data_IF_328451676617
#
_entry.id   IF_328451676617
#
_cell.length_a   1.000
_cell.length_b   1.000
_cell.length_c   1.000
_cell.angle_alpha   90.00
_cell.angle_beta   90.00
_cell.angle_gamma   90.00
#
_symmetry.space_group_name_H-M   'P 1'
#
loop_
_entity.id
_entity.type
_entity.pdbx_description
1 polymer ?
#
# COMPACT_ATOMS: atom_id res chain seq x y z
N UNK A 1 -11.48 13.23 44.70
CA UNK A 1 -11.67 12.92 43.16
C UNK A 1 -11.33 11.52 42.90
N UNK A 2 -12.02 10.56 42.45
CA UNK A 2 -12.12 9.09 42.47
C UNK A 2 -10.46 8.93 41.22
N UNK A 3 -10.03 7.71 41.54
CA UNK A 3 -8.77 7.55 40.43
C UNK A 3 -9.55 7.36 39.27
N UNK A 4 -8.79 7.44 37.91
CA UNK A 4 -9.52 7.19 36.56
C UNK A 4 -9.83 5.57 36.25
N UNK A 5 -10.99 5.21 36.74
CA UNK A 5 -11.55 3.61 36.50
C UNK A 5 -10.75 3.43 35.23
N UNK A 6 -9.51 2.37 35.05
CA UNK A 6 -9.37 1.90 34.04
C UNK A 6 -10.15 1.09 33.33
N UNK A 7 -10.26 0.54 31.78
CA UNK A 7 -11.07 -0.21 31.01
C UNK A 7 -10.80 -1.09 31.19
N UNK A 8 -10.65 -2.38 32.37
CA UNK A 8 -10.24 -4.03 31.68
C UNK A 8 -10.43 -4.64 30.48
N UNK A 9 -11.66 -4.28 29.63
CA UNK A 9 -11.25 -4.67 28.19
C UNK A 9 -10.89 -4.08 27.38
N UNK A 10 -10.16 -2.78 27.52
CA UNK A 10 -9.05 -2.59 26.62
C UNK A 10 -7.83 -3.28 26.79
N UNK A 11 -7.43 -3.10 28.68
CA UNK A 11 -6.04 -3.77 28.86
C UNK A 11 -6.26 -5.61 28.65
N UNK A 12 -7.05 -6.55 28.38
CA UNK A 12 -7.17 -7.30 27.68
C UNK A 12 -6.69 -7.48 26.35
N UNK A 13 -7.62 -6.50 25.12
CA UNK A 13 -7.48 -6.65 24.24
C UNK A 13 -5.83 -6.29 23.77
N UNK A 14 -5.27 -5.22 24.47
CA UNK A 14 -3.58 -5.77 23.95
C UNK A 14 -2.42 -6.79 24.74
N UNK A 15 -3.02 -7.06 25.29
CA UNK A 15 -2.51 -8.65 25.69
C UNK A 15 -2.70 -9.79 24.71
N UNK A 16 -4.06 -9.73 24.29
CA UNK A 16 -4.68 -10.62 23.45
C UNK A 16 -3.54 -10.15 21.77
N UNK A 17 -3.81 -8.88 21.54
CA UNK A 17 -2.91 -8.75 20.17
C UNK A 17 -1.68 -9.08 20.53
N UNK A 18 -1.02 -8.25 21.59
CA UNK A 18 0.82 -9.05 21.60
C UNK A 18 1.17 -10.89 21.47
N UNK A 19 -0.22 -11.40 22.20
CA UNK A 19 -0.14 -13.18 21.91
C UNK A 19 -0.71 -13.52 20.67
N UNK A 20 -1.35 -12.80 20.08
CA UNK A 20 -1.63 -13.26 18.21
C UNK A 20 -0.50 -13.10 17.47
N UNK A 21 0.77 -12.21 17.69
CA UNK A 21 1.73 -11.18 17.32
C UNK A 21 3.15 -12.46 17.69
N UNK A 22 2.77 -13.01 18.35
CA UNK A 22 3.64 -13.82 19.03
C UNK A 22 3.99 -15.33 17.85
N UNK A 23 5.65 -15.37 18.00
CA UNK A 23 6.27 -16.20 17.36
C UNK A 23 5.66 -16.13 15.89
N UNK A 24 6.22 -17.66 15.03
CA UNK A 24 6.05 -17.65 13.76
C UNK A 24 4.43 -17.34 13.53
N UNK A 25 3.31 -18.03 13.74
CA UNK A 25 1.97 -17.96 13.78
C UNK A 25 1.79 -16.19 13.08
N UNK A 26 2.39 -15.63 14.25
CA UNK A 26 1.98 -13.81 14.07
C UNK A 26 2.42 -13.50 12.91
N UNK A 27 3.75 -13.98 12.43
CA UNK A 27 4.58 -13.83 11.36
C UNK A 27 3.84 -14.39 10.08
N UNK A 28 3.14 -15.79 9.80
CA UNK A 28 2.23 -15.83 8.90
C UNK A 28 1.00 -15.19 8.64
N UNK A 29 0.47 -15.11 9.56
CA UNK A 29 -0.67 -13.78 8.76
C UNK A 29 -0.47 -12.66 8.73
N UNK A 30 0.80 -12.03 8.56
CA UNK A 30 1.09 -11.08 8.30
C UNK A 30 1.50 -11.48 6.71
N UNK A 31 2.26 -12.21 6.81
CA UNK A 31 2.98 -12.86 5.14
C UNK A 31 1.82 -13.40 4.38
N UNK A 32 0.87 -13.73 4.75
CA UNK A 32 -0.88 -14.19 3.97
C UNK A 32 -1.31 -13.21 3.32
N UNK A 33 -1.26 -12.13 4.50
CA UNK A 33 -2.18 -10.60 4.59
C UNK A 33 -1.31 -9.55 3.06
N UNK A 34 -0.22 -9.48 2.83
CA UNK A 34 0.51 -9.03 2.08
C UNK A 34 0.59 -10.07 1.08
N UNK A 35 0.54 -10.85 0.72
CA UNK A 35 0.20 -12.01 -0.79
C UNK A 35 -1.15 -11.93 -1.17
N UNK A 36 -2.33 -11.81 -0.08
CA UNK A 36 -3.41 -11.09 -0.86
C UNK A 36 -3.63 -9.86 -1.33
N UNK A 37 -2.63 -8.87 -0.35
CA UNK A 37 -2.49 -7.33 -0.79
C UNK A 37 -2.18 -7.38 -2.38
N UNK A 38 -1.04 -8.53 -2.32
CA UNK A 38 -0.37 -7.99 -3.97
C UNK A 38 -1.42 -8.75 -5.16
N UNK A 39 -2.02 -9.87 -4.87
CA UNK A 39 -3.06 -9.99 -5.80
C UNK A 39 -4.14 -9.47 -5.94
N UNK A 40 -4.53 -8.85 -4.86
CA UNK A 40 -5.87 -7.64 -4.84
C UNK A 40 -5.07 -7.01 -5.91
N UNK A 41 -4.01 -6.16 -5.74
CA UNK A 41 -3.34 -5.33 -6.52
C UNK A 41 -3.48 -5.57 -7.89
N UNK A 42 -2.91 -7.05 -8.31
CA UNK A 42 -2.72 -7.45 -9.50
C UNK A 42 -4.06 -7.72 -10.21
N UNK A 43 -5.40 -7.78 -9.49
CA UNK A 43 -6.83 -7.81 -10.01
C UNK A 43 -7.31 -6.80 -10.39
N UNK A 44 -6.96 -5.74 -9.48
CA UNK A 44 -7.04 -4.40 -9.84
C UNK A 44 -6.39 -3.70 -11.24
N UNK A 45 -5.01 -3.88 -11.10
CA UNK A 45 -4.43 -3.75 -12.31
C UNK A 45 -5.05 -4.70 -13.68
N UNK A 46 -5.95 -5.74 -13.54
CA UNK A 46 -6.37 -6.00 -14.61
C UNK A 46 -7.70 -6.19 -15.38
N UNK A 47 -8.21 -5.38 -14.29
CA UNK A 47 -9.72 -5.37 -14.58
C UNK A 47 -10.43 -4.07 -14.01
N UNK A 48 -9.64 -2.76 -13.72
CA UNK A 48 -10.13 -1.59 -13.56
C UNK A 48 -9.30 -0.82 -14.61
N UNK A 49 -9.97 0.15 -15.00
CA UNK A 49 -9.35 1.64 -15.58
C UNK A 49 -9.36 2.67 -15.09
N UNK A 50 -10.17 2.96 -14.23
CA UNK A 50 -10.60 4.16 -13.33
C UNK A 50 -10.11 4.04 -11.95
N UNK A 51 -9.62 2.76 -11.59
CA UNK A 51 -9.23 2.60 -10.27
C UNK A 51 -7.73 1.96 -10.30
N UNK A 52 -6.40 2.59 -9.62
CA UNK A 52 -5.31 2.20 -9.87
C UNK A 52 -4.39 1.26 -8.33
N UNK A 53 -3.82 1.00 -7.96
CA UNK A 53 -2.64 0.88 -7.00
C UNK A 53 -1.55 1.89 -7.12
N UNK A 54 -1.63 2.33 -6.08
CA UNK A 54 -0.62 3.23 -6.13
C UNK A 54 0.81 2.19 -5.42
N UNK A 55 1.72 2.27 -6.60
CA UNK A 55 2.65 1.72 -6.88
C UNK A 55 3.97 1.79 -8.00
N UNK A 56 4.76 1.31 -7.82
CA UNK A 56 5.27 1.42 -9.11
C UNK A 56 5.21 0.53 -10.63
N UNK A 57 4.82 1.08 -11.79
CA UNK A 57 4.52 0.50 -13.06
C UNK A 57 5.08 -0.28 -13.39
N UNK A 58 6.65 -0.51 -13.62
CA UNK A 58 7.68 -1.74 -13.71
C UNK A 58 8.64 -1.83 -12.69
N UNK A 59 9.54 -3.01 -12.81
CA UNK A 59 10.42 -3.30 -11.85
C UNK A 59 11.39 -3.64 -12.78
N UNK A 60 12.38 -3.80 -12.84
CA UNK A 60 13.01 -4.43 -13.63
C UNK A 60 12.83 -4.65 -14.95
N UNK A 61 12.47 -3.44 -15.53
CA UNK A 61 11.68 -3.47 -17.15
C UNK A 61 10.79 -4.94 -17.45
N UNK A 62 10.09 -4.97 -16.49
CA UNK A 62 8.67 -5.64 -16.79
C UNK A 62 7.80 -4.81 -16.13
N UNK A 63 6.42 -5.18 -16.19
CA UNK A 63 5.49 -4.43 -15.26
C UNK A 63 5.12 -5.48 -14.26
N UNK A 64 4.78 -4.18 -13.10
CA UNK A 64 5.07 -4.81 -11.83
C UNK A 64 4.16 -6.59 -11.52
N UNK A 65 2.65 -6.33 -12.17
CA UNK A 65 1.92 -7.59 -11.69
C UNK A 65 2.24 -8.78 -12.44
N UNK A 66 3.15 -8.87 -13.75
CA UNK A 66 3.90 -9.81 -14.60
C UNK A 66 5.07 -10.98 -13.28
N UNK A 67 5.19 -9.97 -11.74
CA UNK A 67 6.51 -10.59 -11.46
C UNK A 67 5.56 -11.80 -10.55
N UNK A 68 6.20 -12.90 -9.99
CA UNK A 68 5.40 -13.76 -8.77
C UNK A 68 5.32 -13.30 -7.64
N UNK A 69 3.85 -13.46 -7.37
CA UNK A 69 3.59 -13.19 -5.76
C UNK A 69 4.68 -13.34 -4.28
N UNK A 70 5.14 -14.31 -4.78
CA UNK A 70 6.52 -14.99 -3.71
C UNK A 70 7.39 -13.61 -3.52
N UNK A 71 7.91 -13.72 -5.07
CA UNK A 71 9.12 -12.38 -5.35
C UNK A 71 9.06 -10.91 -4.48
N UNK A 72 7.83 -10.67 -5.18
CA UNK A 72 7.13 -9.35 -4.64
C UNK A 72 6.64 -9.34 -3.10
N UNK A 73 6.43 -10.38 -2.70
CA UNK A 73 6.08 -10.10 -1.25
C UNK A 73 7.89 -10.06 -0.42
N UNK A 74 8.50 -11.01 -0.81
CA UNK A 74 10.25 -11.32 -0.54
C UNK A 74 10.99 -10.02 -0.65
N UNK A 75 10.75 -9.05 -1.67
CA UNK A 75 11.78 -8.22 -2.16
C UNK A 75 11.32 -6.31 -2.19
N UNK A 76 12.15 -6.10 -1.58
CA UNK A 76 11.50 -4.41 -1.21
C UNK A 76 11.66 -3.60 -2.21
N UNK A 77 12.38 -3.67 -3.38
CA UNK A 77 11.89 -3.01 -4.89
C UNK A 77 10.89 -3.23 -5.63
N UNK A 78 10.00 -3.91 -4.94
CA UNK A 78 8.31 -3.97 -5.61
C UNK A 78 7.65 -2.87 -4.62
N UNK A 79 8.24 -1.89 -3.79
CA UNK A 79 7.83 -1.29 -2.70
C UNK A 79 8.33 -0.02 -2.95
N UNK A 80 9.79 0.44 -3.46
CA UNK A 80 10.37 1.39 -3.42
C UNK A 80 10.01 2.89 -4.21
N UNK A 81 10.70 4.00 -3.37
CA UNK A 81 10.08 5.39 -4.20
C UNK A 81 11.54 5.36 -4.59
N UNK A 82 11.90 5.09 -6.27
CA UNK A 82 13.09 5.65 -6.51
C UNK A 82 13.20 6.68 -6.74
N UNK A 83 14.45 7.48 -6.66
CA UNK A 83 14.47 8.78 -6.54
C UNK A 83 14.44 9.64 -8.19
N UNK A 84 13.41 10.33 -8.25
CA UNK A 84 13.30 11.15 -9.91
C UNK A 84 12.13 10.07 -10.40
N UNK A 85 11.56 9.25 -9.67
CA UNK A 85 10.36 8.33 -10.27
C UNK A 85 9.53 8.89 -10.63
N UNK A 86 8.64 9.26 -11.83
CA UNK A 86 7.67 10.60 -11.68
C UNK A 86 5.98 9.56 -11.26
N UNK A 87 6.01 8.53 -11.70
CA UNK A 87 4.84 7.74 -10.96
C UNK A 87 4.18 8.45 -9.19
N UNK A 88 5.42 8.75 -8.65
CA UNK A 88 5.20 8.98 -6.97
C UNK A 88 5.01 10.74 -6.32
N UNK A 89 5.30 10.94 -7.65
CA UNK A 89 5.21 13.07 -7.87
C UNK A 89 6.11 13.50 -6.66
N UNK A 90 6.64 12.50 -5.86
CA UNK A 90 7.63 13.17 -4.59
C UNK A 90 8.85 13.73 -4.95
N UNK A 91 9.40 15.09 -4.98
CA UNK A 91 10.76 15.16 -5.17
C UNK A 91 11.65 14.94 -3.67
N UNK A 92 12.82 15.30 -4.24
CA UNK A 92 14.23 14.90 -2.79
C UNK A 92 14.06 13.60 -1.94
N UNK A 93 13.83 12.67 -2.69
CA UNK A 93 13.60 11.23 -1.81
C UNK A 93 15.27 10.65 -2.15
N UNK A 94 15.85 10.11 -1.58
CA UNK A 94 16.95 9.31 -1.76
C UNK A 94 16.61 8.07 -1.73
N UNK A 95 17.70 7.19 -2.80
CA UNK A 95 17.94 6.02 -2.94
C UNK A 95 17.74 5.25 -1.52
N UNK A 96 16.87 3.61 -1.34
CA UNK A 96 16.64 2.82 -0.08
C UNK A 96 16.08 3.65 1.17
N UNK A 97 15.69 5.23 0.91
CA UNK A 97 15.13 5.85 1.87
C UNK A 97 13.59 5.64 1.98
N UNK A 98 12.80 5.39 1.21
CA UNK A 98 11.38 5.24 1.57
C UNK A 98 10.44 4.11 0.72
N UNK A 99 9.46 3.43 1.09
CA UNK A 99 9.14 2.60 0.49
C UNK A 99 7.07 2.73 1.25
N UNK A 100 6.45 1.36 -0.39
CA UNK A 100 5.14 1.45 -0.21
C UNK A 100 5.09 0.64 1.06
N UNK A 101 4.30 1.10 2.12
CA UNK A 101 3.68 0.12 3.03
C UNK A 101 2.59 -1.37 2.32
N UNK A 102 2.99 -1.90 2.03
CA UNK A 102 2.19 -3.08 1.44
C UNK A 102 0.94 -3.51 1.93
N UNK A 103 0.79 -3.16 2.81
CA UNK A 103 -0.62 -3.48 3.83
C UNK A 103 -1.32 -2.45 3.18
N UNK A 104 -1.26 -1.23 3.23
CA UNK A 104 -1.72 -0.06 2.86
C UNK A 104 -2.41 -0.36 1.47
N UNK A 105 -3.64 -0.31 1.47
CA UNK A 105 -4.00 -0.75 -0.41
C UNK A 105 -4.74 0.77 -0.13
N UNK A 106 -3.20 1.48 -0.94
CA UNK A 106 -3.70 2.92 -1.78
C UNK A 106 -4.66 2.85 -2.89
N UNK A 107 -4.97 3.65 -3.52
CA UNK A 107 -5.48 3.56 -5.03
C UNK A 107 -5.43 5.13 -5.38
N UNK A 108 -5.34 5.20 -6.90
CA UNK A 108 -5.08 6.89 -7.58
C UNK A 108 -6.56 5.95 -8.24
N UNK A 109 -7.46 7.32 -8.60
CA UNK A 109 -8.40 7.80 -9.35
C UNK A 109 -8.08 9.25 -10.56
N UNK A 110 -8.59 9.32 -11.32
CA UNK A 110 -8.30 9.84 -12.63
C UNK A 110 -8.56 10.78 -12.46
N UNK A 111 -7.54 11.96 -12.99
CA UNK A 111 -7.78 13.72 -12.18
C UNK A 111 -6.21 14.29 -12.07
N UNK A 112 -5.43 13.72 -12.16
CA UNK A 112 -3.75 13.96 -11.91
C UNK A 112 -3.09 13.28 -12.76
N UNK A 113 -2.13 13.53 -13.64
CA UNK A 113 -1.36 13.15 -14.50
C UNK A 113 -0.37 12.85 -13.69
N UNK A 114 0.53 11.71 -13.66
CA UNK A 114 1.60 11.46 -12.56
C UNK A 114 3.10 12.03 -13.13
N UNK A 115 2.80 11.97 -15.21
CA UNK A 115 4.30 12.17 -15.16
C UNK A 115 4.45 13.60 -15.38
N UNK A 116 3.25 14.34 -15.60
CA UNK A 116 3.36 16.44 -15.29
C UNK A 116 3.11 16.74 -14.39
N UNK A 117 2.44 16.15 -13.28
CA UNK A 117 1.54 16.82 -12.15
C UNK A 117 0.70 17.27 -12.29
N UNK A 118 0.06 17.41 -13.62
CA UNK A 118 -1.00 18.75 -13.73
C UNK A 118 -2.32 18.02 -14.10
N UNK A 119 -3.46 18.75 -13.92
CA UNK A 119 -4.59 18.39 -13.61
C UNK A 119 -5.07 17.91 -14.89
N UNK A 120 -5.81 16.48 -15.43
CA UNK A 120 -6.31 16.09 -16.44
C UNK A 120 -7.53 16.72 -16.75
N UNK A 121 -8.05 16.98 -18.02
CA UNK A 121 -9.65 17.63 -18.12
C UNK A 121 -10.80 16.88 -17.62
N UNK A 122 -10.47 15.06 -17.78
CA UNK A 122 -11.70 14.61 -16.72
C UNK A 122 -10.62 14.21 -15.36
N UNK A 123 -11.83 14.30 -14.43
CA UNK A 123 -11.25 13.40 -13.31
C UNK A 123 -12.06 12.87 -12.50
N UNK A 124 -12.22 11.51 -11.76
CA UNK A 124 -13.22 11.39 -10.52
C UNK A 124 -12.69 11.36 -9.02
N UNK A 125 -13.36 13.07 -8.38
CA UNK A 125 -13.30 13.28 -6.96
C UNK A 125 -13.14 11.97 -6.01
N UNK A 126 -11.98 11.67 -5.50
CA UNK A 126 -12.05 10.27 -4.15
C UNK A 126 -12.95 10.02 -3.34
N UNK A 127 -13.78 11.23 -2.82
CA UNK A 127 -15.24 11.57 -2.70
C UNK A 127 -16.15 10.79 -2.78
N UNK A 128 -16.01 10.89 -3.81
CA UNK A 128 -17.21 10.09 -4.89
C UNK A 128 -16.78 8.39 -4.83
N UNK A 129 -16.27 7.91 -4.36
CA UNK A 129 -15.53 6.59 -4.50
C UNK A 129 -15.05 5.82 -3.51
N UNK A 130 -14.78 6.85 -2.58
CA UNK A 130 -14.06 6.20 -1.08
C UNK A 130 -13.01 6.13 -1.03
N UNK A 131 -12.14 6.26 -1.68
CA UNK A 131 -10.44 5.93 -2.60
C UNK A 131 -9.75 7.63 -1.58
N UNK A 132 -8.82 6.93 -1.03
CA UNK A 132 -7.70 8.21 -0.46
C UNK A 132 -7.47 8.49 -2.01
N UNK A 133 -7.03 10.22 -2.14
CA UNK A 133 -6.08 10.76 -3.43
C UNK A 133 -4.67 10.67 -2.80
N UNK A 134 -3.86 10.27 -3.76
CA UNK A 134 -2.33 10.73 -2.90
C UNK A 134 -1.61 11.39 -4.24
#
# INVERSE_FOLDING_TARGET
MPPPARSIPLFAALDVNAKIHEGESGRRLWAECVALGIEARKAIIANCKMIQPFIPPTVAGRPWQDHPTEAIARERRFFSFEPGARWHGFEGYADDQYFVDPCKLLLTTPGIDAESGEYSEFGIPADYSGALSA
#
